data_IF_833786756739
#
_entry.id   IF_833786756739
#
_cell.length_a   1.000
_cell.length_b   1.000
_cell.length_c   1.000
_cell.angle_alpha   90.00
_cell.angle_beta   90.00
_cell.angle_gamma   90.00
#
_symmetry.space_group_name_H-M   'P 1'
#
loop_
_entity.id
_entity.type
_entity.pdbx_description
1 polymer ?
#
# COMPACT_ATOMS: atom_id res chain seq x y z
N UNK A 1 -47.53 -3.86 15.41
CA UNK A 1 -47.28 -5.41 15.56
C UNK A 1 -47.85 -5.84 14.01
N UNK A 2 -46.86 -5.87 13.03
CA UNK A 2 -45.49 -6.45 12.55
C UNK A 2 -44.98 -5.82 10.83
N UNK A 3 -44.20 -5.47 10.57
CA UNK A 3 -42.83 -5.85 11.03
C UNK A 3 -41.72 -4.83 10.66
N UNK A 4 -40.63 -5.06 10.74
CA UNK A 4 -39.46 -4.28 10.27
C UNK A 4 -38.96 -4.41 9.40
N UNK A 5 -39.00 -4.02 8.06
CA UNK A 5 -37.88 -4.12 6.75
C UNK A 5 -36.80 -3.64 7.05
N UNK A 6 -36.12 -4.48 8.46
CA UNK A 6 -34.88 -4.38 8.63
C UNK A 6 -34.06 -5.36 7.71
N UNK A 7 -32.82 -4.72 7.17
CA UNK A 7 -31.87 -5.93 6.37
C UNK A 7 -32.35 -6.07 4.96
N UNK A 8 -31.94 -4.89 4.49
CA UNK A 8 -31.43 -4.63 2.94
C UNK A 8 -30.41 -5.88 2.62
N UNK A 9 -30.66 -6.36 2.72
CA UNK A 9 -29.71 -7.58 2.38
C UNK A 9 -29.05 -7.24 0.91
N UNK A 10 -27.55 -6.67 1.46
CA UNK A 10 -26.43 -6.62 0.07
C UNK A 10 -27.26 -7.17 -1.30
N UNK A 11 -27.43 -6.89 -2.07
CA UNK A 11 -27.57 -7.38 -3.37
C UNK A 11 -26.25 -8.30 -3.83
N UNK A 12 -26.88 -9.29 -4.17
CA UNK A 12 -25.27 -10.10 -4.12
C UNK A 12 -24.79 -10.07 -5.68
N UNK A 13 -25.10 -9.60 -6.40
CA UNK A 13 -24.49 -9.28 -7.88
C UNK A 13 -23.72 -7.90 -7.38
N UNK A 14 -24.16 -7.36 -6.61
CA UNK A 14 -23.52 -6.18 -6.28
C UNK A 14 -22.40 -6.35 -5.34
N UNK A 15 -22.54 -7.06 -4.64
CA UNK A 15 -21.60 -7.48 -3.57
C UNK A 15 -20.07 -8.16 -4.41
N UNK A 16 -20.63 -9.03 -5.25
CA UNK A 16 -20.00 -10.13 -5.91
C UNK A 16 -19.11 -9.08 -7.05
N UNK A 17 -19.35 -7.86 -7.47
CA UNK A 17 -18.53 -7.12 -8.33
C UNK A 17 -17.89 -6.23 -7.50
N UNK A 18 -18.22 -5.77 -6.41
CA UNK A 18 -17.43 -5.15 -5.34
C UNK A 18 -16.03 -6.19 -4.84
N UNK A 19 -16.41 -7.26 -4.74
CA UNK A 19 -15.19 -8.32 -4.37
C UNK A 19 -14.42 -8.52 -5.69
N UNK A 20 -15.11 -8.61 -6.74
CA UNK A 20 -14.02 -8.96 -8.21
C UNK A 20 -13.44 -7.60 -8.45
N UNK A 21 -13.89 -6.20 -8.26
CA UNK A 21 -12.76 -4.81 -8.21
C UNK A 21 -11.85 -5.10 -6.83
N UNK A 22 -12.22 -5.35 -5.88
CA UNK A 22 -11.28 -5.34 -4.86
C UNK A 22 -9.99 -6.24 -5.24
N UNK A 23 -10.12 -7.50 -5.82
CA UNK A 23 -9.36 -8.58 -6.14
C UNK A 23 -8.86 -8.07 -7.30
N UNK A 24 -8.94 -7.59 -8.25
CA UNK A 24 -8.22 -7.28 -9.72
C UNK A 24 -7.35 -6.06 -9.24
N UNK A 25 -7.89 -4.80 -7.96
CA UNK A 25 -7.25 -3.78 -7.35
C UNK A 25 -5.68 -4.45 -6.31
N UNK A 26 -5.78 -5.64 -6.05
CA UNK A 26 -4.79 -6.32 -5.48
C UNK A 26 -4.09 -7.18 -5.93
N UNK A 27 -4.73 -7.48 -6.93
CA UNK A 27 -3.75 -8.05 -8.12
C UNK A 27 -2.57 -7.33 -8.85
N UNK A 28 -3.09 -6.21 -9.06
CA UNK A 28 -2.11 -4.98 -9.41
C UNK A 28 -1.29 -4.59 -8.83
N UNK A 29 -1.54 -4.30 -7.81
CA UNK A 29 -0.79 -3.53 -6.39
C UNK A 29 0.92 -3.62 -6.50
N UNK A 30 1.16 -5.17 -6.88
CA UNK A 30 2.46 -5.48 -6.83
C UNK A 30 3.36 -4.31 -8.04
N UNK A 31 2.25 -4.28 -9.97
CA UNK A 31 2.79 -3.77 -10.72
C UNK A 31 3.12 -2.54 -10.12
N UNK A 32 1.91 -1.66 -9.39
CA UNK A 32 1.92 0.00 -9.18
C UNK A 32 3.02 0.19 -8.12
N UNK A 33 3.03 -0.70 -7.34
CA UNK A 33 4.43 -0.57 -6.27
C UNK A 33 5.98 -0.50 -7.16
N UNK A 34 5.73 -1.29 -8.00
CA UNK A 34 6.83 -1.26 -8.98
C UNK A 34 6.96 -0.25 -9.52
N UNK A 35 5.88 0.67 -10.11
CA UNK A 35 6.20 1.96 -11.13
C UNK A 35 6.80 3.27 -10.30
N UNK A 36 5.71 2.96 -9.05
CA UNK A 36 6.27 3.74 -8.03
C UNK A 36 7.68 3.85 -7.30
N UNK A 37 8.22 2.79 -7.12
CA UNK A 37 9.43 2.57 -7.09
C UNK A 37 10.53 2.97 -7.75
N UNK A 38 10.19 2.73 -9.27
CA UNK A 38 11.06 3.39 -10.58
C UNK A 38 10.90 4.84 -10.22
N UNK A 39 9.66 5.40 -9.48
CA UNK A 39 9.58 6.91 -9.74
C UNK A 39 10.49 7.63 -8.31
N UNK A 40 10.44 6.66 -7.63
CA UNK A 40 11.16 7.10 -6.09
C UNK A 40 12.65 7.48 -6.62
N UNK A 41 13.69 6.03 -7.29
CA UNK A 41 15.11 6.16 -7.90
C UNK A 41 15.14 7.65 -8.55
N UNK A 42 14.04 7.54 -9.79
CA UNK A 42 14.41 8.77 -10.30
C UNK A 42 14.01 10.29 -9.59
N UNK A 43 13.88 10.12 -8.45
CA UNK A 43 13.91 11.39 -7.09
C UNK A 43 15.04 11.43 -6.42
N UNK A 44 15.77 10.42 -6.26
CA UNK A 44 16.80 9.91 -5.58
C UNK A 44 18.56 10.33 -6.57
N UNK A 45 17.99 10.87 -7.92
CA UNK A 45 19.28 10.95 -8.92
C UNK A 45 19.39 12.26 -8.37
N UNK A 46 20.90 12.84 -8.38
CA UNK A 46 21.41 14.33 -8.03
C UNK A 46 21.02 15.13 -9.28
N UNK A 47 20.36 15.90 -7.65
CA UNK A 47 19.98 16.72 -6.64
C UNK A 47 18.89 16.20 -6.38
N UNK A 48 18.70 14.98 -5.47
CA UNK A 48 17.87 14.64 -5.15
C UNK A 48 16.40 15.39 -4.53
N UNK A 49 15.01 15.03 -5.31
CA UNK A 49 13.70 15.69 -4.98
C UNK A 49 13.05 14.98 -4.28
N UNK A 50 13.57 16.08 -2.36
CA UNK A 50 13.14 15.09 -1.25
C UNK A 50 11.53 15.45 -1.07
N UNK A 51 10.73 16.01 -1.90
CA UNK A 51 9.72 16.32 -1.35
C UNK A 51 9.25 15.51 -2.32
N UNK A 52 8.99 15.31 -3.17
CA UNK A 52 8.48 14.14 -4.12
C UNK A 52 8.83 12.86 -3.29
N UNK A 53 9.86 12.73 -3.68
CA UNK A 53 10.16 11.03 -2.58
C UNK A 53 9.56 10.81 -1.46
N UNK A 54 9.35 12.25 -0.55
CA UNK A 54 7.97 11.95 0.32
C UNK A 54 6.79 11.31 0.44
N UNK A 55 5.93 12.15 -0.70
CA UNK A 55 4.76 11.86 -1.26
C UNK A 55 4.66 10.45 -1.68
N UNK A 56 5.58 9.74 -2.55
CA UNK A 56 6.00 8.63 -3.13
C UNK A 56 5.75 8.03 -2.17
N UNK A 57 6.99 7.61 -1.61
CA UNK A 57 6.72 6.77 0.05
C UNK A 57 5.41 6.81 0.80
N UNK A 58 4.66 8.41 0.93
CA UNK A 58 3.82 8.09 1.60
C UNK A 58 2.46 7.15 1.40
N UNK A 59 2.23 7.70 -0.39
CA UNK A 59 1.06 6.71 -1.07
C UNK A 59 1.29 5.04 -0.78
N UNK A 60 2.95 5.47 -0.77
CA UNK A 60 3.46 3.16 -0.51
C UNK A 60 2.79 3.06 0.50
N UNK A 61 3.53 3.49 1.74
CA UNK A 61 2.57 2.97 3.10
C UNK A 61 1.30 3.20 3.26
N UNK A 62 0.37 3.91 2.41
CA UNK A 62 -1.05 4.00 2.71
C UNK A 62 -1.58 2.48 1.87
N UNK A 63 -0.84 2.25 0.70
CA UNK A 63 -1.32 1.35 0.15
C UNK A 63 -0.88 -0.29 0.53
N UNK A 64 0.53 0.22 0.70
CA UNK A 64 0.82 -1.37 1.38
C UNK A 64 0.16 -2.02 3.09
N UNK A 65 -0.75 -0.85 3.64
CA UNK A 65 -1.64 -1.06 4.84
C UNK A 65 -2.91 -1.82 4.04
N UNK A 66 -3.38 -1.19 2.85
CA UNK A 66 -4.68 -1.45 2.53
C UNK A 66 -4.45 -3.32 1.25
N UNK A 67 -3.08 -3.74 0.82
CA UNK A 67 -3.47 -4.20 0.33
C UNK A 67 -2.34 -5.78 0.41
N UNK A 68 -1.67 -5.42 2.12
CA UNK A 68 -1.23 -6.57 3.18
C UNK A 68 0.14 -6.53 2.85
N UNK A 69 1.41 -5.76 2.47
CA UNK A 69 2.24 -5.75 2.83
C UNK A 69 2.94 -4.77 4.12
N UNK A 70 2.87 -5.23 5.26
CA UNK A 70 3.19 -4.74 6.03
C UNK A 70 4.83 -4.68 6.47
N UNK A 71 5.79 -4.77 6.29
CA UNK A 71 7.04 -4.86 6.06
C UNK A 71 7.19 -3.95 4.80
N UNK A 72 6.49 -3.36 3.96
CA UNK A 72 7.00 -2.69 2.84
C UNK A 72 6.26 -1.47 3.52
N UNK A 73 4.95 -1.34 4.31
CA UNK A 73 4.31 -0.14 5.22
C UNK A 73 5.01 0.44 6.42
N UNK A 74 5.92 -0.72 7.03
CA UNK A 74 6.97 -0.44 7.78
C UNK A 74 8.07 0.34 7.12
N UNK A 75 8.50 -0.14 6.95
CA UNK A 75 9.87 0.65 5.99
C UNK A 75 9.26 1.75 5.40
N UNK A 76 8.84 2.20 4.63
CA UNK A 76 7.85 3.59 3.63
C UNK A 76 8.09 4.37 5.23
N UNK A 77 7.29 3.88 6.45
CA UNK A 77 6.64 4.69 7.37
C UNK A 77 7.96 5.53 8.14
N UNK A 78 9.48 4.33 8.27
CA UNK A 78 10.61 4.79 8.87
C UNK A 78 11.25 5.50 7.43
N UNK A 79 11.62 6.20 6.54
CA UNK A 79 11.92 6.27 5.52
C UNK A 79 10.99 7.53 5.93
N UNK A 80 9.71 7.78 5.49
CA UNK A 80 8.91 9.36 5.83
C UNK A 80 9.50 9.89 7.18
N UNK A 81 9.29 9.13 8.06
CA UNK A 81 10.00 9.85 9.53
C UNK A 81 11.17 10.19 9.20
N UNK A 82 12.21 9.67 8.39
CA UNK A 82 13.25 10.36 8.57
C UNK A 82 13.53 11.46 7.51
N UNK A 83 12.96 11.76 7.00
CA UNK A 83 13.29 12.69 5.90
C UNK A 83 12.49 13.99 6.99
N UNK A 84 11.13 13.71 7.65
CA UNK A 84 10.94 14.90 8.48
C UNK A 84 11.12 15.57 9.51
N UNK A 85 12.46 14.57 9.98
CA UNK A 85 13.52 14.75 11.13
C UNK A 85 14.54 15.34 10.45
N UNK A 86 14.94 15.37 9.05
CA UNK A 86 16.29 16.05 8.73
C UNK A 86 17.16 14.82 9.17
N UNK A 87 16.99 13.54 9.08
CA UNK A 87 18.34 12.12 9.34
C UNK A 87 18.07 11.68 8.58
N UNK A 88 17.74 11.57 6.96
CA UNK A 88 17.88 11.48 5.83
C UNK A 88 18.88 11.89 4.66
N UNK A 89 20.29 10.96 5.04
CA UNK A 89 20.86 11.23 3.72
C UNK A 89 20.72 10.01 2.33
N UNK A 90 21.07 10.30 1.47
CA UNK A 90 21.16 9.77 0.39
C UNK A 90 21.66 8.52 0.31
N UNK A 91 22.30 7.70 0.54
CA UNK A 91 22.71 6.26 0.86
C UNK A 91 21.14 5.91 1.79
N UNK A 92 20.79 6.59 2.89
CA UNK A 92 19.91 5.54 3.78
C UNK A 92 18.71 5.81 2.81
N UNK A 93 18.27 6.33 1.90
CA UNK A 93 17.21 6.86 0.86
C UNK A 93 17.10 5.90 0.09
N UNK A 94 18.61 5.74 -0.20
CA UNK A 94 18.80 4.46 -1.69
C UNK A 94 18.44 3.22 -1.24
N UNK A 95 19.05 2.61 0.07
CA UNK A 95 18.79 1.22 0.84
C UNK A 95 17.05 0.99 1.20
N UNK A 96 16.74 2.26 2.43
CA UNK A 96 15.57 1.83 2.13
C UNK A 96 14.59 1.80 0.88
N UNK A 97 14.66 2.17 0.02
CA UNK A 97 13.74 2.23 -1.31
C UNK A 97 14.36 0.81 -2.03
N UNK A 98 15.45 0.36 -2.27
CA UNK A 98 16.06 -0.98 -1.95
C UNK A 98 15.39 -2.14 -1.10
N UNK A 99 15.32 -1.92 0.02
CA UNK A 99 14.73 -2.52 0.92
C UNK A 99 12.86 -3.05 0.71
N UNK A 100 12.01 -1.93 0.01
CA UNK A 100 11.15 -2.30 -0.28
C UNK A 100 11.04 -2.93 -1.52
N UNK A 101 11.48 -2.94 -2.26
CA UNK A 101 11.50 -3.87 -3.52
C UNK A 101 12.11 -5.12 -3.12
N UNK A 102 12.98 -5.37 -2.76
CA UNK A 102 12.67 -6.73 -1.88
C UNK A 102 11.97 -7.24 -0.98
N UNK A 103 11.26 -6.66 -0.17
CA UNK A 103 10.02 -6.74 0.73
C UNK A 103 8.57 -7.14 -0.28
N UNK A 104 8.67 -6.58 -1.18
CA UNK A 104 7.37 -6.09 -2.01
C UNK A 104 7.53 -8.17 -3.01
N UNK A 105 9.02 -8.76 -2.74
CA UNK A 105 8.52 -10.53 -2.83
C UNK A 105 7.35 -11.10 -2.02
N UNK A 106 7.26 -10.64 -0.39
CA UNK A 106 7.05 -11.22 0.68
C UNK A 106 5.61 -10.88 1.14
N UNK A 107 4.54 -11.14 0.35
CA UNK A 107 3.54 -10.97 0.74
C UNK A 107 2.60 -11.74 1.86
N UNK A 108 2.21 -11.17 3.16
CA UNK A 108 1.43 -12.04 3.84
C UNK A 108 0.43 -12.61 3.07
N UNK A 109 0.23 -13.75 3.30
CA UNK A 109 -0.88 -15.26 2.47
C UNK A 109 -2.10 -14.63 2.82
N UNK A 110 -2.36 -14.22 4.41
CA UNK A 110 -3.86 -14.08 4.84
C UNK A 110 -4.30 -12.75 4.95
N UNK A 111 -3.66 -11.86 3.86
CA UNK A 111 -4.28 -10.43 3.61
C UNK A 111 -5.38 -10.04 2.93
N UNK A 112 -5.70 -10.63 1.72
CA UNK A 112 -6.77 -10.40 0.90
C UNK A 112 -7.62 -11.07 1.77
N UNK A 113 -7.97 -11.56 2.71
CA UNK A 113 -8.39 -12.49 3.33
C UNK A 113 -9.18 -11.68 4.42
N UNK A 114 -8.60 -10.50 5.04
CA UNK A 114 -8.59 -9.59 5.87
C UNK A 114 -9.70 -8.00 5.75
N UNK A 115 -9.73 -7.97 4.40
CA UNK A 115 -10.99 -7.08 3.69
C UNK A 115 -12.91 -8.05 3.77
N UNK A 116 -12.42 -9.20 3.69
CA UNK A 116 -13.40 -10.35 3.59
C UNK A 116 -14.39 -10.40 4.84
N UNK A 117 -13.65 -10.99 6.13
CA UNK A 117 -13.65 -11.43 7.36
C UNK A 117 -14.16 -10.42 8.31
N UNK A 118 -14.63 -9.25 8.11
CA UNK A 118 -15.40 -8.63 8.85
C UNK A 118 -16.83 -8.30 8.83
N UNK A 119 -17.41 -9.06 8.00
CA UNK A 119 -18.59 -9.38 7.20
C UNK A 119 -19.55 -10.50 8.10
N UNK A 120 -19.04 -11.12 9.11
CA UNK A 120 -19.83 -12.36 9.35
C UNK A 120 -19.41 -11.63 10.48
#
# INVERSE_FOLDING_TARGET
MIEGDEDSFLDPVALARAEAALHNLAAEYPHRLEADLTQADACLAAPADIDRLYTILHDIKGQAGTFGYPLVGAIAQRLCLGIKEGRADQAWLELGVTLIRNAAGTPNHDAPHALLTRLD
#
